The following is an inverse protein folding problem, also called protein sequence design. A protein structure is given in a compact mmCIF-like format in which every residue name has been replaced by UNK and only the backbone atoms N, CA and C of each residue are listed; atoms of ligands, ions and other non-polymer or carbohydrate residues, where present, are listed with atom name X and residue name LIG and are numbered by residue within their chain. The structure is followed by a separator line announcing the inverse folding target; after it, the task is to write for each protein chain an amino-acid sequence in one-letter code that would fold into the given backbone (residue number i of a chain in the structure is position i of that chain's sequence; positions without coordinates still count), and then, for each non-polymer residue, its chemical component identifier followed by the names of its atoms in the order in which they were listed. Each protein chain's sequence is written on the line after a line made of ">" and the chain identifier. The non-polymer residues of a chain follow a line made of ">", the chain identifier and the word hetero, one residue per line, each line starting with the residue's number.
data_IF_977941813677
#
_entry.id   IF_977941813677
#
_cell.length_a   1.000
_cell.length_b   1.000
_cell.length_c   1.000
_cell.angle_alpha   90.00
_cell.angle_beta   90.00
_cell.angle_gamma   90.00
#
_symmetry.space_group_name_H-M   'P 1'
#
loop_
_entity.id
_entity.type
_entity.pdbx_description
1 polymer ?
#
# COMPACT_ATOMS: atom_id res chain seq x y z
N UNK A 1 -20.42 -8.36 28.95
CA UNK A 1 -19.44 -7.58 28.93
C UNK A 1 -18.65 -6.77 27.56
N UNK A 2 -19.36 -5.93 26.92
CA UNK A 2 -18.82 -5.15 25.72
C UNK A 2 -17.90 -4.59 25.80
N UNK A 3 -16.86 -5.22 25.41
CA UNK A 3 -15.41 -4.67 24.89
C UNK A 3 -15.57 -3.35 24.06
N UNK A 4 -15.54 -2.38 24.32
CA UNK A 4 -15.95 -1.39 23.57
C UNK A 4 -14.79 -0.77 23.14
N UNK A 5 -13.55 -1.64 22.98
CA UNK A 5 -12.25 -2.01 22.27
C UNK A 5 -12.19 -2.90 21.42
N UNK A 6 -11.68 -2.50 20.39
CA UNK A 6 -11.29 -3.22 18.99
C UNK A 6 -10.56 -4.14 19.59
N UNK A 7 -10.68 -5.95 18.97
CA UNK A 7 -9.94 -6.61 19.27
C UNK A 7 -8.58 -6.48 19.38
N UNK A 8 -8.35 -5.86 18.37
CA UNK A 8 -7.09 -5.24 17.88
C UNK A 8 -5.73 -4.41 19.19
N UNK A 9 -6.87 -3.92 20.17
CA UNK A 9 -6.19 -2.58 21.35
C UNK A 9 -6.63 -3.65 22.19
N UNK A 10 -6.60 -5.13 22.85
CA UNK A 10 -6.45 -5.62 23.93
C UNK A 10 -5.04 -5.85 24.02
N UNK A 11 -4.73 -5.24 25.49
CA UNK A 11 -3.23 -5.50 26.17
C UNK A 11 -2.96 -6.70 26.75
N UNK A 12 -2.96 -7.59 26.26
CA UNK A 12 -2.72 -9.07 26.89
C UNK A 12 -1.85 -8.96 28.44
N UNK A 13 -1.17 -7.83 29.16
CA UNK A 13 -0.70 -7.70 30.38
C UNK A 13 -2.07 -7.21 31.11
N UNK A 14 -2.85 -6.27 31.31
CA UNK A 14 -3.62 -5.49 31.86
C UNK A 14 -5.23 -5.70 31.60
N UNK A 15 -5.25 -6.61 30.28
CA UNK A 15 -6.79 -6.40 30.14
C UNK A 15 -6.78 -8.22 30.67
N UNK A 16 -8.06 -8.67 30.82
CA UNK A 16 -8.86 -9.97 31.36
C UNK A 16 -10.15 -9.95 31.13
N UNK A 17 -10.37 -10.95 31.00
CA UNK A 17 -12.07 -11.65 30.83
C UNK A 17 -12.96 -11.12 32.10
N UNK A 18 -13.87 -9.60 31.96
CA UNK A 18 -14.37 -9.37 33.53
C UNK A 18 -15.15 -10.31 33.79
N UNK A 19 -15.36 -11.50 33.16
CA UNK A 19 -16.60 -12.44 33.70
C UNK A 19 -15.94 -13.66 34.56
N UNK A 20 -15.01 -14.54 33.93
CA UNK A 20 -14.44 -15.39 34.65
C UNK A 20 -12.85 -14.79 35.19
N UNK A 21 -12.53 -13.84 35.02
CA UNK A 21 -10.84 -13.23 35.12
C UNK A 21 -9.62 -13.61 34.74
N UNK A 22 -10.26 -14.22 33.39
CA UNK A 22 -9.08 -15.03 32.62
C UNK A 22 -8.33 -14.42 32.10
N UNK A 23 -6.92 -14.64 32.07
CA UNK A 23 -6.20 -13.80 31.44
C UNK A 23 -6.13 -13.99 29.89
N UNK A 24 -5.68 -13.65 29.04
CA UNK A 24 -5.66 -13.73 27.29
C UNK A 24 -4.11 -14.12 27.04
N UNK A 25 -4.33 -15.08 26.47
CA UNK A 25 -3.31 -15.53 25.58
C UNK A 25 -3.02 -15.79 24.24
N UNK A 26 -1.65 -15.68 23.95
CA UNK A 26 -1.48 -15.66 22.82
C UNK A 26 -1.41 -16.47 21.47
N UNK A 27 -2.47 -17.37 20.64
CA UNK A 27 -2.50 -18.18 20.04
C UNK A 27 -1.48 -18.29 19.09
N UNK A 28 -0.59 -18.86 18.95
CA UNK A 28 0.32 -18.39 17.46
C UNK A 28 0.11 -19.65 16.54
N UNK A 29 0.22 -19.70 15.65
CA UNK A 29 0.07 -20.66 14.43
C UNK A 29 1.53 -21.29 14.31
N UNK A 30 1.49 -22.90 14.64
CA UNK A 30 2.67 -23.27 14.43
C UNK A 30 3.72 -23.20 13.62
N UNK A 31 3.24 -22.70 12.16
CA UNK A 31 3.85 -22.71 11.00
C UNK A 31 5.09 -20.75 10.83
N UNK A 32 5.70 -20.57 12.43
CA UNK A 32 5.38 -19.48 12.63
C UNK A 32 7.42 -19.31 12.44
N UNK A 33 7.76 -20.19 11.08
CA UNK A 33 8.97 -19.77 10.39
C UNK A 33 8.87 -18.42 9.97
N UNK A 34 9.35 -17.40 10.68
CA UNK A 34 9.61 -15.54 9.60
C UNK A 34 8.41 -15.20 9.25
N UNK A 35 7.12 -15.94 8.65
CA UNK A 35 6.04 -15.54 7.73
C UNK A 35 5.71 -13.57 8.48
N UNK A 36 6.99 -12.83 8.66
CA UNK A 36 5.94 -11.43 7.92
C UNK A 36 5.18 -11.90 6.92
N UNK A 37 3.78 -11.01 6.84
CA UNK A 37 2.73 -11.53 5.82
C UNK A 37 3.82 -11.11 4.57
N UNK A 38 3.95 -11.86 3.24
CA UNK A 38 4.82 -11.56 2.13
C UNK A 38 4.99 -10.33 1.91
N UNK A 39 5.66 -10.07 1.87
CA UNK A 39 5.80 -8.53 1.05
C UNK A 39 5.53 -8.16 -0.16
N UNK A 40 3.76 -7.63 -0.80
CA UNK A 40 3.36 -7.82 -1.80
C UNK A 40 4.58 -6.95 -3.01
N UNK A 41 4.89 -7.60 -4.09
CA UNK A 41 5.09 -6.92 -5.02
C UNK A 41 5.05 -5.49 -5.21
N UNK A 42 5.75 -4.58 -5.17
CA UNK A 42 5.40 -3.15 -5.08
C UNK A 42 5.00 -3.19 -7.01
N UNK A 43 4.13 -2.18 -7.14
CA UNK A 43 3.81 -1.69 -8.40
C UNK A 43 4.47 -0.87 -8.72
N UNK A 44 4.52 -1.17 -10.45
CA UNK A 44 5.63 0.61 -11.16
C UNK A 44 4.62 1.52 -11.02
N UNK A 45 3.46 1.63 -10.42
CA UNK A 45 2.68 3.01 -10.14
C UNK A 45 3.05 3.61 -8.47
N UNK A 46 3.11 2.06 -7.88
CA UNK A 46 3.55 2.71 -6.62
C UNK A 46 4.68 3.06 -6.30
N UNK A 47 5.72 2.38 -6.93
CA UNK A 47 7.27 3.14 -7.07
C UNK A 47 7.19 4.25 -7.67
N UNK A 48 6.75 4.60 -8.48
CA UNK A 48 6.50 6.20 -9.53
C UNK A 48 5.55 7.31 -8.38
N UNK A 49 4.57 6.61 -7.43
CA UNK A 49 4.45 7.67 -6.29
C UNK A 49 5.49 7.56 -5.24
N UNK A 50 6.14 6.87 -5.00
CA UNK A 50 7.32 7.32 -3.98
C UNK A 50 8.18 8.12 -4.31
N UNK A 51 8.51 8.30 -5.59
CA UNK A 51 9.37 8.42 -6.25
C UNK A 51 9.43 9.99 -6.19
N UNK A 52 7.96 10.42 -7.05
CA UNK A 52 7.60 11.73 -7.28
C UNK A 52 6.40 12.25 -6.43
N UNK A 53 6.37 11.87 -5.64
CA UNK A 53 5.13 12.50 -4.08
C UNK A 53 5.79 13.42 -3.12
N UNK A 54 7.18 13.44 -3.08
CA UNK A 54 7.38 14.45 -2.45
C UNK A 54 8.58 16.14 -3.10
N UNK A 55 8.32 15.54 -4.45
CA UNK A 55 8.52 16.90 -5.17
C UNK A 55 7.55 17.47 -5.21
N UNK A 56 6.14 16.59 -6.43
CA UNK A 56 4.78 17.41 -5.85
C UNK A 56 4.11 18.06 -5.00
N UNK A 57 4.43 17.38 -3.71
CA UNK A 57 3.99 18.12 -2.28
C UNK A 57 4.66 19.32 -2.07
N UNK A 58 5.81 19.50 -1.99
CA UNK A 58 6.87 20.81 -2.56
C UNK A 58 6.34 21.61 -3.44
N UNK A 59 5.90 21.40 -4.49
CA UNK A 59 5.34 22.04 -5.80
C UNK A 59 4.17 22.67 -5.08
N UNK A 60 3.94 22.25 -4.72
CA UNK A 60 2.21 22.36 -3.93
C UNK A 60 1.74 22.26 -3.08
N UNK A 61 2.30 22.92 -2.16
CA UNK A 61 1.68 22.95 -0.41
C UNK A 61 0.57 23.17 -0.39
N UNK A 62 -0.44 23.36 -0.72
CA UNK A 62 -1.47 24.15 -0.46
C UNK A 62 -2.49 23.20 -0.76
N UNK A 63 -2.31 22.05 -1.73
CA UNK A 63 -3.11 21.05 -2.15
C UNK A 63 -3.35 19.76 -0.84
N UNK A 64 -4.34 18.95 -0.76
CA UNK A 64 -4.63 18.30 -0.17
C UNK A 64 -4.45 16.94 -0.88
N UNK A 65 -3.26 15.84 0.44
CA UNK A 65 -3.29 14.64 0.11
C UNK A 65 -4.29 13.72 -0.72
N UNK A 66 -5.33 13.67 -0.53
CA UNK A 66 -5.88 12.90 -1.64
C UNK A 66 -5.97 13.76 -3.50
N UNK A 67 -5.59 15.36 -3.20
CA UNK A 67 -5.92 16.05 -4.50
C UNK A 67 -4.32 15.50 -5.06
N UNK A 68 -3.27 15.24 -4.37
CA UNK A 68 -1.88 15.05 -4.95
C UNK A 68 -2.31 13.62 -5.49
N UNK A 69 -2.86 12.43 -4.76
CA UNK A 69 -2.49 11.57 -5.73
C UNK A 69 -3.31 11.17 -6.53
N UNK A 70 -4.62 12.55 -6.81
CA UNK A 70 -5.46 12.30 -8.33
C UNK A 70 -4.68 12.69 -9.01
N UNK A 71 -3.86 14.23 -8.49
CA UNK A 71 -2.61 14.51 -10.04
C UNK A 71 -1.68 13.30 -10.40
N UNK A 72 -1.58 12.76 -9.41
CA UNK A 72 -0.19 11.72 -9.53
C UNK A 72 -1.21 10.34 -10.69
N UNK A 73 -1.79 10.07 -10.48
CA UNK A 73 -2.86 9.05 -11.19
C UNK A 73 -2.80 9.60 -12.52
N UNK A 74 -3.17 10.91 -13.37
CA UNK A 74 -3.65 11.35 -13.90
C UNK A 74 -2.14 11.58 -14.58
N UNK A 75 -1.10 12.22 -14.25
CA UNK A 75 0.65 12.22 -15.17
C UNK A 75 1.05 10.40 -14.88
N UNK A 76 0.91 9.90 -14.41
CA UNK A 76 1.17 8.27 -14.45
C UNK A 76 0.28 8.02 -15.62
N UNK A 77 -0.81 8.46 -15.74
CA UNK A 77 -1.56 7.60 -16.99
C UNK A 77 -0.95 8.01 -18.26
N UNK A 78 -0.87 9.93 -18.52
CA UNK A 78 -0.79 10.30 -19.26
C UNK A 78 0.84 10.03 -20.03
N UNK A 79 2.08 9.96 -18.97
CA UNK A 79 2.94 9.10 -19.22
C UNK A 79 3.31 8.07 -19.86
N UNK A 80 2.35 6.95 -19.53
CA UNK A 80 1.96 5.66 -20.03
C UNK A 80 1.48 5.87 -21.37
N UNK A 81 0.61 6.41 -21.81
CA UNK A 81 0.26 6.59 -22.80
C UNK A 81 0.96 7.34 -24.37
N UNK A 82 1.93 8.18 -23.49
CA UNK A 82 2.83 8.54 -24.67
C UNK A 82 4.02 7.62 -24.78
N UNK A 83 4.64 6.20 -23.51
CA UNK A 83 5.26 5.46 -23.81
C UNK A 83 4.67 4.19 -25.26
N UNK A 84 3.55 4.00 -24.61
CA UNK A 84 2.99 2.90 -25.91
C UNK A 84 2.72 3.81 -27.64
N UNK A 85 2.89 5.21 -27.39
CA UNK A 85 2.81 5.75 -28.43
C UNK A 85 4.50 5.45 -29.12
N UNK A 86 5.20 5.04 -28.49
CA UNK A 86 6.88 5.43 -28.35
C UNK A 86 7.58 3.97 -29.54
N UNK A 87 6.47 3.03 -28.90
CA UNK A 87 7.00 1.40 -29.67
C UNK A 87 6.05 0.84 -29.97
N UNK A 88 5.94 1.19 -31.43
CA UNK A 88 5.65 0.95 -32.72
C UNK A 88 6.35 0.46 -33.61
N UNK A 89 6.42 -0.67 -33.25
CA UNK A 89 7.53 -1.53 -34.35
C UNK A 89 7.51 -1.29 -36.01
N UNK A 90 8.09 -0.54 -36.35
CA UNK A 90 8.49 -0.39 -38.03
C UNK A 90 8.23 -1.77 -38.58
N UNK A 91 7.22 -1.76 -39.24
CA UNK A 91 6.48 -2.52 -40.39
C UNK A 91 7.46 -2.80 -41.69
N UNK A 92 8.15 -1.92 -41.53
CA UNK A 92 8.89 -2.17 -42.81
C UNK A 92 9.94 -3.11 -42.57
N UNK A 93 10.60 -3.91 -41.41
CA UNK A 93 10.91 -5.17 -41.13
C UNK A 93 10.81 -6.60 -41.39
N UNK A 94 9.66 -6.34 -42.09
CA UNK A 94 8.97 -8.13 -42.85
C UNK A 94 8.85 -7.41 -44.34
N UNK A 95 9.53 -7.13 -45.04
CA UNK A 95 9.87 -7.77 -46.87
C UNK A 95 10.69 -8.83 -46.81
N UNK A 96 10.52 -9.86 -46.66
CA UNK A 96 11.04 -11.10 -47.35
C UNK A 96 10.09 -11.39 -48.72
#
# INVERSE_FOLDING_TARGET
>A
MIVSRHSKSLNLEVDFCGKCMGKFDLILNSNFEDKQTPRKTINKYNLYVKENFQIIKQANPHLSTPQLMKQLSQEYKKQKQQQIATDLPDLNQLKI
#
